data_IF_473318901784
#
_entry.id   IF_473318901784
#
_cell.length_a   1.000
_cell.length_b   1.000
_cell.length_c   1.000
_cell.angle_alpha   90.00
_cell.angle_beta   90.00
_cell.angle_gamma   90.00
#
_symmetry.space_group_name_H-M   'P 1'
#
loop_
_entity.id
_entity.type
_entity.pdbx_description
1 polymer ?
#
# COMPACT_ATOMS: atom_id res chain seq x y z
N UNK A 1 -3.74 -12.81 -19.37
CA UNK A 1 -3.23 -13.88 -20.75
C UNK A 1 -2.80 -12.61 -21.53
N UNK A 2 -2.24 -13.21 -22.44
CA UNK A 2 -1.67 -12.47 -23.83
C UNK A 2 -3.36 -12.53 -24.51
N UNK A 3 -3.05 -11.58 -26.18
CA UNK A 3 -3.82 -12.28 -26.79
C UNK A 3 -3.80 -13.32 -27.84
N UNK A 4 -3.08 -14.79 -27.55
CA UNK A 4 -3.16 -15.47 -27.48
C UNK A 4 -3.35 -17.17 -26.74
N UNK A 5 -3.57 -16.09 -25.68
CA UNK A 5 -3.98 -17.03 -24.22
C UNK A 5 -2.99 -17.41 -23.63
N UNK A 6 -1.38 -16.74 -23.68
CA UNK A 6 -0.47 -17.44 -22.71
C UNK A 6 -0.61 -16.66 -22.00
N UNK A 7 0.69 -17.00 -20.48
CA UNK A 7 0.85 -15.81 -19.76
C UNK A 7 1.92 -15.05 -19.98
N UNK A 8 1.40 -13.57 -19.11
CA UNK A 8 2.09 -12.60 -19.40
C UNK A 8 3.75 -12.78 -19.38
N UNK A 9 4.98 -11.75 -19.94
CA UNK A 9 6.05 -11.66 -19.17
C UNK A 9 5.98 -11.08 -18.02
N UNK A 10 6.99 -10.55 -16.69
CA UNK A 10 6.77 -9.78 -15.81
C UNK A 10 6.25 -8.08 -16.60
N UNK A 11 7.50 -7.77 -17.90
CA UNK A 11 7.58 -6.99 -18.30
C UNK A 11 6.47 -6.56 -19.18
N UNK A 12 6.13 -7.46 -19.63
CA UNK A 12 5.13 -8.08 -21.17
C UNK A 12 3.28 -7.26 -20.47
N UNK A 13 3.15 -7.81 -19.21
CA UNK A 13 1.89 -7.26 -18.54
C UNK A 13 2.43 -5.80 -18.03
N UNK A 14 3.03 -5.44 -17.69
CA UNK A 14 3.05 -3.76 -17.45
C UNK A 14 2.93 -3.04 -18.33
N UNK A 15 3.31 -3.18 -19.28
CA UNK A 15 3.29 -2.62 -20.50
C UNK A 15 1.65 -2.85 -21.72
N UNK A 16 1.08 -3.63 -21.35
CA UNK A 16 -0.18 -3.65 -21.85
C UNK A 16 -0.68 -3.19 -20.42
N UNK A 17 -0.53 -3.35 -19.66
CA UNK A 17 -1.74 -2.62 -18.36
C UNK A 17 -1.57 -1.07 -18.95
N UNK A 18 -0.18 0.07 -19.33
CA UNK A 18 -0.14 0.96 -19.23
C UNK A 18 -0.98 1.83 -20.56
N UNK A 19 -0.71 0.97 -21.48
CA UNK A 19 -1.25 0.66 -22.65
C UNK A 19 -2.80 1.13 -22.54
N UNK A 20 -3.62 -0.05 -21.75
CA UNK A 20 -4.91 0.19 -21.40
C UNK A 20 -5.62 1.35 -20.76
N UNK A 21 -4.69 1.56 -19.54
CA UNK A 21 -4.21 3.16 -18.75
C UNK A 21 -4.48 3.92 -19.89
N UNK A 22 -3.71 4.36 -20.95
CA UNK A 22 -3.69 5.17 -22.03
C UNK A 22 -5.01 5.15 -22.41
N UNK A 23 -5.44 4.46 -22.92
CA UNK A 23 -7.37 3.95 -24.13
C UNK A 23 -7.87 4.54 -23.35
N UNK A 24 -7.88 3.94 -22.00
CA UNK A 24 -9.05 4.81 -21.22
C UNK A 24 -9.32 6.38 -20.59
N UNK A 25 -7.73 7.05 -21.23
CA UNK A 25 -7.95 8.28 -20.79
C UNK A 25 -7.40 8.83 -19.33
N UNK A 26 -6.51 7.76 -18.63
CA UNK A 26 -5.95 8.00 -17.38
C UNK A 26 -4.91 8.53 -17.64
N UNK A 27 -4.23 9.42 -16.62
CA UNK A 27 -2.86 10.32 -16.32
C UNK A 27 -1.73 9.51 -16.57
N UNK A 28 -0.82 9.95 -17.35
CA UNK A 28 0.34 9.43 -17.09
C UNK A 28 0.81 9.06 -15.36
N UNK A 29 1.64 7.50 -15.57
CA UNK A 29 2.10 7.11 -14.73
C UNK A 29 1.09 6.08 -13.88
N UNK A 30 -0.26 6.17 -14.29
CA UNK A 30 -0.73 4.88 -14.01
C UNK A 30 -0.23 3.51 -14.29
N UNK A 31 0.29 2.44 -13.37
CA UNK A 31 0.78 1.23 -14.14
C UNK A 31 0.62 0.65 -12.80
N UNK A 32 0.46 -1.12 -13.02
CA UNK A 32 0.01 -1.81 -11.56
C UNK A 32 1.46 -1.44 -10.38
N UNK A 33 2.35 -1.69 -10.60
CA UNK A 33 3.30 -1.12 -9.46
C UNK A 33 3.04 0.13 -8.72
N UNK A 34 2.05 1.16 -9.22
CA UNK A 34 1.36 2.29 -8.68
C UNK A 34 0.18 1.73 -8.19
N UNK A 35 -0.45 1.36 -8.46
CA UNK A 35 -1.76 0.57 -7.98
C UNK A 35 -1.12 -0.24 -6.86
N UNK A 36 -0.49 -0.92 -6.49
CA UNK A 36 -0.05 -1.79 -5.50
C UNK A 36 0.12 -0.42 -4.02
N UNK A 37 1.30 0.46 -4.71
CA UNK A 37 1.69 1.06 -3.49
C UNK A 37 0.23 1.98 -2.85
N UNK A 38 -0.91 2.62 -4.00
CA UNK A 38 -1.81 3.30 -3.73
C UNK A 38 -2.92 2.27 -2.63
N UNK A 39 -3.02 0.69 -3.09
CA UNK A 39 -3.40 0.24 -2.19
C UNK A 39 -3.01 -0.23 -1.16
N UNK A 40 -1.63 -0.32 -0.82
CA UNK A 40 -1.00 -0.38 0.77
C UNK A 40 -0.91 1.16 1.80
N UNK A 41 -1.27 2.26 0.78
CA UNK A 41 -1.47 3.63 1.45
C UNK A 41 -2.83 3.35 2.42
N UNK A 42 -3.47 2.97 1.01
CA UNK A 42 -5.50 3.16 1.48
C UNK A 42 -5.64 2.38 2.56
N UNK A 43 -5.38 1.09 2.85
CA UNK A 43 -5.09 0.08 3.71
C UNK A 43 -4.77 0.87 5.11
N UNK A 44 -3.51 1.06 5.03
CA UNK A 44 -2.79 1.91 6.08
C UNK A 44 -3.71 2.95 6.79
N UNK A 45 -4.39 3.92 5.84
CA UNK A 45 -5.24 5.07 6.27
C UNK A 45 -6.28 4.70 6.76
N UNK A 46 -7.32 3.37 6.09
CA UNK A 46 -7.69 2.23 7.39
C UNK A 46 -8.03 1.96 8.36
N UNK A 47 -6.47 2.33 8.60
CA UNK A 47 -6.22 1.81 9.71
C UNK A 47 -5.63 0.25 10.22
N UNK A 48 -5.91 -0.51 8.74
CA UNK A 48 -5.06 -1.66 8.56
C UNK A 48 -3.74 -1.55 9.44
N UNK A 49 -3.13 -2.63 10.28
CA UNK A 49 -1.62 -2.76 10.39
C UNK A 49 -1.09 -3.66 9.26
N UNK A 50 0.23 -3.05 9.66
CA UNK A 50 1.40 -3.61 8.37
C UNK A 50 1.17 -5.28 8.00
N UNK A 51 0.76 -6.15 8.52
CA UNK A 51 0.79 -7.65 8.49
C UNK A 51 -0.49 -7.85 7.78
N UNK A 52 -1.42 -7.02 7.82
CA UNK A 52 -2.92 -7.28 7.28
C UNK A 52 -2.56 -6.60 5.80
N UNK A 53 -1.98 -5.47 5.65
CA UNK A 53 -1.54 -4.88 4.49
C UNK A 53 -0.74 -5.91 3.92
N UNK A 54 0.53 -6.44 4.07
CA UNK A 54 1.36 -7.55 3.27
C UNK A 54 0.54 -8.85 2.85
N UNK A 55 -0.40 -9.14 3.59
CA UNK A 55 -1.42 -9.82 3.15
C UNK A 55 -1.79 -10.16 1.71
N UNK A 56 -2.80 -8.64 2.18
CA UNK A 56 -3.34 -7.67 1.13
C UNK A 56 -2.47 -7.59 -0.34
N UNK A 57 -1.40 -7.27 -0.09
CA UNK A 57 -0.78 -6.70 -1.18
C UNK A 57 0.43 -7.42 -1.88
N UNK A 58 1.02 -8.86 -1.29
CA UNK A 58 1.24 -9.97 -1.68
C UNK A 58 3.14 -8.96 -1.05
N UNK A 59 3.49 -8.46 -0.42
CA UNK A 59 4.50 -8.40 -0.07
C UNK A 59 5.43 -9.40 0.76
N UNK A 60 6.85 -9.67 -0.40
CA UNK A 60 7.42 -10.80 0.68
C UNK A 60 7.85 -10.19 2.05
N UNK A 61 8.37 -8.46 2.15
CA UNK A 61 8.94 -8.34 3.55
C UNK A 61 8.18 -7.00 3.90
N UNK A 62 8.45 -7.01 4.96
CA UNK A 62 7.50 -5.80 5.86
C UNK A 62 8.26 -4.28 5.36
N UNK A 63 9.23 -4.37 5.16
CA UNK A 63 10.27 -3.33 5.27
C UNK A 63 9.50 -2.45 3.51
N UNK A 64 8.89 -3.41 2.86
CA UNK A 64 8.57 -2.94 1.71
C UNK A 64 6.84 -2.02 1.84
N UNK A 65 6.41 -2.64 2.55
CA UNK A 65 4.95 -2.29 3.20
C UNK A 65 5.39 -0.66 3.70
N UNK A 66 6.05 -1.04 4.73
CA UNK A 66 6.49 0.20 5.14
C UNK A 66 6.73 1.52 4.36
N UNK A 67 7.41 1.01 3.61
CA UNK A 67 8.32 2.03 2.71
C UNK A 67 6.71 3.08 2.03
N UNK A 68 5.84 2.48 2.06
CA UNK A 68 4.94 2.99 1.65
C UNK A 68 3.41 3.56 2.36
N UNK A 69 3.47 2.65 3.98
CA UNK A 69 2.57 3.24 4.87
C UNK A 69 3.08 4.40 5.67
N UNK A 70 4.39 4.19 6.11
CA UNK A 70 5.29 5.03 7.04
C UNK A 70 4.45 6.64 7.35
N UNK A 71 4.36 7.12 6.50
CA UNK A 71 3.98 8.65 6.47
C UNK A 71 2.44 8.77 7.15
N UNK A 72 1.41 7.93 6.60
CA UNK A 72 0.03 7.25 7.08
C UNK A 72 0.08 7.00 8.55
N UNK A 73 0.81 6.22 8.63
CA UNK A 73 1.09 5.44 10.21
C UNK A 73 2.08 6.36 11.62
N UNK A 74 2.46 7.56 10.73
CA UNK A 74 3.41 8.34 11.60
C UNK A 74 2.75 9.36 11.98
N UNK A 75 1.43 9.79 11.84
CA UNK A 75 0.57 10.63 11.99
C UNK A 75 -0.59 10.25 12.91
N UNK A 76 -0.65 8.99 12.51
CA UNK A 76 -2.16 8.55 13.22
C UNK A 76 -1.14 7.45 14.54
N UNK A 77 -0.33 7.01 14.88
CA UNK A 77 0.58 6.58 15.74
C UNK A 77 1.13 7.85 16.68
N UNK A 78 1.63 8.85 16.20
CA UNK A 78 1.52 9.95 17.35
C UNK A 78 0.69 10.36 17.88
N UNK A 79 -0.36 10.89 17.35
CA UNK A 79 -1.80 10.93 17.93
C UNK A 79 -2.28 9.69 19.24
N UNK A 80 -2.39 8.60 18.55
CA UNK A 80 -2.63 7.31 19.47
C UNK A 80 -1.63 7.22 20.33
N UNK A 81 -0.58 7.41 20.24
CA UNK A 81 0.88 7.49 22.03
C UNK A 81 0.86 8.31 22.12
N UNK A 82 0.63 9.80 22.47
CA UNK A 82 0.23 11.31 22.45
C UNK A 82 -0.81 10.96 23.78
N UNK A 83 -1.81 10.15 23.49
CA UNK A 83 -3.73 9.60 24.31
C UNK A 83 -3.25 9.47 25.27
N UNK A 84 -2.39 7.88 24.68
CA UNK A 84 -2.11 6.89 25.72
C UNK A 84 -1.22 7.57 27.53
N UNK A 85 -0.40 8.29 27.05
CA UNK A 85 0.03 8.93 28.03
C UNK A 85 -0.86 9.89 29.14
N UNK A 86 -2.04 10.66 28.25
CA UNK A 86 -2.37 11.81 28.45
C UNK A 86 -3.53 10.56 29.75
N UNK A 87 -4.06 9.13 29.46
CA UNK A 87 -4.93 8.58 30.22
C UNK A 87 -4.17 7.55 30.58
N UNK A 88 -2.90 7.51 31.32
CA UNK A 88 -1.81 6.57 32.28
C UNK A 88 -2.04 7.69 33.35
N UNK A 89 -3.08 7.30 34.46
CA UNK A 89 -2.73 7.86 35.25
C UNK A 89 -1.74 7.38 36.14
N UNK A 90 -1.01 8.03 37.28
CA UNK A 90 0.28 8.06 38.15
C UNK A 90 0.65 6.40 38.07
N UNK A 91 1.54 5.87 37.90
CA UNK A 91 1.85 4.64 38.38
C UNK A 91 2.00 4.32 40.20
N UNK A 92 0.89 3.65 40.71
CA UNK A 92 0.81 3.52 41.88
C UNK A 92 2.49 2.45 42.52
N UNK A 93 2.63 3.56 43.54
CA UNK A 93 3.96 2.35 43.80
C UNK A 93 4.41 1.08 44.10
#
# INVERSE_FOLDING_TARGET
MTRQGEAFTGPGFSNWFVDCARAAGLPKGCCPHGLRKAAARRLAEARCTVHEIKAVTGHTTLKEVERYTRAADQERLAVAAIARIGSRGPAEP
#
